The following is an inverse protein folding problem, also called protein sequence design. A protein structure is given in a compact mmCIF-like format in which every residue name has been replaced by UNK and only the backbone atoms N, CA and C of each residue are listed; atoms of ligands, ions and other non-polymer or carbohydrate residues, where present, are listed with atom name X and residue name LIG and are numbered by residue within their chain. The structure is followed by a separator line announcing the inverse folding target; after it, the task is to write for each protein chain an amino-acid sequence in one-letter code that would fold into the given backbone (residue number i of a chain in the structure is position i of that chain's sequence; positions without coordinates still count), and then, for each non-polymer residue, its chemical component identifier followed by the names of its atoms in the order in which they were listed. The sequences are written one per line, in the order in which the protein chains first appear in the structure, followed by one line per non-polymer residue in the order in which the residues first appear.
data_IF_762412305084
#
_entry.id   IF_762412305084
#
_cell.length_a   1.000
_cell.length_b   1.000
_cell.length_c   1.000
_cell.angle_alpha   90.00
_cell.angle_beta   90.00
_cell.angle_gamma   90.00
#
_symmetry.space_group_name_H-M   'P 1'
#
loop_
_entity.id
_entity.type
_entity.pdbx_description
1 polymer ?
#
# COMPACT_ATOMS: atom_id res chain seq x y z
N UNK A 1 42.07 26.89 -34.21
CA UNK A 1 41.00 27.11 -35.07
C UNK A 1 39.70 26.24 -34.63
N UNK A 2 38.84 27.04 -33.87
CA UNK A 2 38.12 26.62 -33.08
C UNK A 2 37.25 25.39 -32.37
N UNK A 3 37.23 25.51 -31.73
CA UNK A 3 36.20 24.96 -30.63
C UNK A 3 36.60 24.60 -29.25
N UNK A 4 36.06 25.40 -28.00
CA UNK A 4 35.80 25.39 -26.52
C UNK A 4 34.74 26.52 -26.36
N UNK A 5 33.72 25.96 -25.35
CA UNK A 5 33.28 26.60 -25.01
C UNK A 5 31.98 26.60 -25.02
N UNK A 6 30.87 25.93 -25.03
CA UNK A 6 29.46 25.85 -24.53
C UNK A 6 29.11 24.84 -23.56
N UNK A 7 29.46 24.83 -22.43
CA UNK A 7 29.04 23.48 -21.77
C UNK A 7 28.57 24.49 -20.33
N UNK A 8 27.28 23.76 -19.85
CA UNK A 8 27.05 24.40 -18.25
C UNK A 8 26.69 25.63 -18.12
N UNK A 9 25.33 26.69 -18.23
CA UNK A 9 24.92 27.04 -17.25
C UNK A 9 23.34 26.15 -17.39
N UNK A 10 22.99 25.55 -16.20
CA UNK A 10 21.76 24.57 -15.92
C UNK A 10 22.04 24.75 -14.80
N UNK A 11 21.06 25.73 -13.85
CA UNK A 11 20.04 25.80 -12.97
C UNK A 11 20.94 26.11 -11.64
N UNK A 12 21.16 27.37 -11.07
CA UNK A 12 21.28 27.70 -9.76
C UNK A 12 19.96 29.16 -9.49
N UNK A 13 18.87 28.57 -9.90
CA UNK A 13 17.65 29.02 -9.20
C UNK A 13 17.37 28.68 -7.63
N UNK A 14 18.39 29.66 -6.69
CA UNK A 14 17.95 29.01 -5.51
C UNK A 14 16.73 29.64 -5.32
N UNK A 15 15.55 28.19 -5.17
CA UNK A 15 14.02 28.69 -4.79
C UNK A 15 14.62 28.49 -2.83
N UNK A 16 14.67 30.03 -2.78
CA UNK A 16 15.11 30.23 -0.99
C UNK A 16 13.33 29.58 -0.62
N UNK A 17 13.13 28.84 -0.15
CA UNK A 17 12.13 28.04 0.59
C UNK A 17 12.23 28.21 2.04
N UNK A 18 11.64 28.57 2.51
CA UNK A 18 11.45 28.97 4.25
C UNK A 18 12.52 27.31 4.82
N UNK A 19 13.85 27.13 5.99
CA UNK A 19 14.05 26.06 5.48
C UNK A 19 12.87 25.62 6.44
N UNK A 20 12.99 23.80 5.92
CA UNK A 20 11.93 22.76 6.57
C UNK A 20 12.20 22.71 8.18
N UNK A 21 11.31 22.36 9.10
CA UNK A 21 11.77 22.01 10.62
C UNK A 21 12.53 20.84 10.33
N UNK A 22 12.85 20.51 11.65
CA UNK A 22 14.44 18.83 11.64
C UNK A 22 15.33 19.67 11.30
N UNK A 23 16.05 18.21 11.88
CA UNK A 23 15.93 17.56 12.62
C UNK A 23 15.25 18.02 13.71
N UNK A 24 14.78 17.10 14.54
CA UNK A 24 13.72 17.07 15.97
C UNK A 24 14.37 16.33 16.79
N UNK A 25 14.62 16.91 17.67
CA UNK A 25 15.28 16.81 19.18
C UNK A 25 14.39 17.01 20.48
N UNK A 26 13.93 15.51 21.14
CA UNK A 26 13.47 15.33 22.02
C UNK A 26 14.05 16.12 23.23
N UNK A 27 13.38 16.68 24.51
CA UNK A 27 13.71 16.91 25.96
C UNK A 27 13.97 15.65 26.75
N UNK A 28 14.58 15.71 27.61
CA UNK A 28 14.89 14.24 28.48
C UNK A 28 13.38 13.38 28.99
N UNK A 29 12.24 14.40 29.29
CA UNK A 29 11.11 14.02 29.63
C UNK A 29 10.21 13.71 28.40
N UNK A 30 10.83 14.18 27.04
CA UNK A 30 10.05 14.07 26.12
C UNK A 30 9.32 14.86 25.36
N UNK A 31 8.46 16.08 26.52
CA UNK A 31 7.45 16.55 26.53
C UNK A 31 7.11 17.58 25.65
N UNK A 32 8.70 18.24 24.63
CA UNK A 32 8.90 19.42 24.05
C UNK A 32 9.95 18.88 22.93
N UNK A 33 10.24 19.67 21.94
CA UNK A 33 10.87 19.45 20.82
C UNK A 33 11.66 20.48 20.39
N UNK A 34 13.24 20.13 20.12
CA UNK A 34 13.83 21.64 19.72
C UNK A 34 13.92 21.43 18.37
N UNK A 35 13.39 21.85 16.90
CA UNK A 35 14.07 22.15 15.81
C UNK A 35 15.48 22.33 15.68
N UNK A 36 16.30 21.60 14.90
CA UNK A 36 17.47 22.48 14.96
C UNK A 36 17.74 23.15 13.52
N UNK A 37 16.50 23.23 12.55
CA UNK A 37 16.63 24.04 11.46
C UNK A 37 16.18 25.45 11.81
N UNK A 38 15.39 25.21 12.64
CA UNK A 38 14.40 26.74 12.88
C UNK A 38 14.86 27.37 14.09
N UNK A 39 15.45 26.62 14.94
CA UNK A 39 15.70 26.97 16.43
C UNK A 39 14.70 27.37 17.09
N UNK A 40 13.64 26.93 16.92
CA UNK A 40 12.47 26.76 17.50
C UNK A 40 11.94 25.77 18.59
N UNK A 41 11.57 25.81 19.42
CA UNK A 41 11.14 24.94 20.40
C UNK A 41 9.52 24.70 20.37
N UNK A 42 8.79 23.76 20.16
CA UNK A 42 7.66 23.33 20.30
C UNK A 42 7.25 22.64 21.52
N UNK A 43 5.90 22.54 21.84
CA UNK A 43 5.08 21.70 22.80
C UNK A 43 4.63 20.15 21.69
N UNK A 44 4.90 19.47 21.99
CA UNK A 44 4.57 18.30 21.41
C UNK A 44 3.36 17.87 21.15
N UNK A 45 2.83 18.24 22.13
CA UNK A 45 1.08 17.75 22.28
C UNK A 45 0.59 19.04 21.52
N UNK A 46 -0.50 18.94 21.01
CA UNK A 46 -1.41 19.71 20.69
C UNK A 46 -2.39 20.75 21.78
N UNK A 47 -2.86 21.85 22.12
CA UNK A 47 -3.23 22.46 22.95
C UNK A 47 -4.41 21.42 23.46
N UNK A 48 -4.69 21.37 25.23
CA UNK A 48 -6.13 20.39 25.84
C UNK A 48 -5.18 18.89 25.65
N UNK A 49 -4.34 18.27 24.88
CA UNK A 49 -4.17 17.34 25.40
C UNK A 49 -2.61 17.32 26.17
N UNK A 50 -1.97 16.33 26.79
CA UNK A 50 -0.81 15.80 27.82
C UNK A 50 -0.41 14.64 27.94
N UNK A 51 1.24 15.08 27.52
CA UNK A 51 2.45 14.46 27.33
C UNK A 51 2.44 13.25 28.59
N UNK A 52 2.03 11.81 28.05
CA UNK A 52 2.40 10.71 29.20
C UNK A 52 3.66 9.94 29.40
N UNK A 53 4.44 10.71 29.24
CA UNK A 53 6.02 10.26 28.95
C UNK A 53 6.37 9.37 27.33
N UNK A 54 5.17 8.67 26.73
CA UNK A 54 5.00 8.18 25.55
C UNK A 54 4.75 9.31 24.04
N UNK A 55 3.50 9.13 24.45
CA UNK A 55 2.53 9.82 23.42
C UNK A 55 1.93 11.00 24.40
N UNK A 56 1.03 11.90 23.47
CA UNK A 56 -0.04 12.70 23.72
C UNK A 56 -1.67 12.34 24.06
N UNK A 57 -2.12 11.88 25.12
CA UNK A 57 -3.51 11.82 25.28
C UNK A 57 -4.61 12.38 25.86
N UNK A 58 -5.64 12.58 25.68
CA UNK A 58 -6.74 13.10 25.60
C UNK A 58 -7.17 13.59 24.20
N UNK A 59 -7.97 14.60 24.45
CA UNK A 59 -8.31 14.65 22.86
C UNK A 59 -7.80 16.85 22.75
N UNK A 60 -7.65 17.10 21.54
CA UNK A 60 -6.93 18.22 21.46
C UNK A 60 -8.36 19.28 21.77
N UNK A 61 -8.39 20.61 22.37
CA UNK A 61 -9.31 21.22 22.56
C UNK A 61 -9.22 22.27 21.13
N UNK A 62 -10.23 22.25 20.31
CA UNK A 62 -10.54 23.58 19.86
C UNK A 62 -10.97 24.37 20.19
N UNK A 63 -10.56 25.78 20.17
CA UNK A 63 -10.59 27.23 20.09
C UNK A 63 -11.18 28.33 19.26
N UNK A 64 -11.88 29.22 19.94
CA UNK A 64 -11.84 30.56 18.96
C UNK A 64 -10.35 31.47 19.29
N UNK A 65 -9.94 31.82 17.92
CA UNK A 65 -8.29 32.38 18.10
C UNK A 65 -8.27 33.21 19.32
N UNK A 66 -8.85 34.03 20.05
CA UNK A 66 -9.31 34.82 21.08
C UNK A 66 -9.33 34.29 22.28
N UNK A 67 -9.86 32.80 22.62
CA UNK A 67 -9.26 31.96 23.28
C UNK A 67 -8.11 31.31 23.90
N UNK A 68 -7.93 30.69 22.12
CA UNK A 68 -6.70 30.11 22.58
C UNK A 68 -5.50 31.28 22.90
N UNK A 69 -5.52 32.23 22.42
CA UNK A 69 -4.49 33.52 22.70
C UNK A 69 -4.43 33.81 24.36
N UNK A 70 -6.23 33.61 24.76
CA UNK A 70 -6.49 33.89 26.41
C UNK A 70 -5.36 32.42 27.05
N UNK A 71 -5.80 31.49 26.52
CA UNK A 71 -5.47 30.08 27.14
C UNK A 71 -4.11 29.97 27.48
N UNK A 72 -3.16 30.84 26.38
CA UNK A 72 -1.99 31.00 25.73
C UNK A 72 -0.35 31.93 27.20
N UNK A 73 -1.64 33.00 27.00
CA UNK A 73 -1.31 33.88 28.08
C UNK A 73 -1.69 33.10 29.87
N UNK A 74 -2.67 32.50 30.06
CA UNK A 74 -3.36 32.05 31.19
C UNK A 74 -1.76 31.06 31.52
N UNK A 75 -1.66 30.03 30.55
CA UNK A 75 -0.15 28.99 30.38
C UNK A 75 0.68 29.89 30.92
N UNK A 76 1.54 30.75 30.41
CA UNK A 76 2.39 31.50 31.04
C UNK A 76 2.08 32.07 32.22
N UNK A 77 1.27 32.58 32.81
CA UNK A 77 0.90 33.69 33.78
C UNK A 77 1.20 32.67 35.17
N UNK A 78 0.83 31.04 34.56
CA UNK A 78 0.27 30.06 35.89
C UNK A 78 2.18 29.33 35.58
N UNK A 79 2.99 29.99 35.32
CA UNK A 79 4.11 29.17 35.35
C UNK A 79 5.24 27.93 33.68
N UNK A 80 4.09 28.61 33.03
CA UNK A 80 4.22 28.14 32.12
C UNK A 80 4.09 26.90 31.57
N UNK A 81 5.07 26.32 30.85
CA UNK A 81 5.16 24.36 30.58
C UNK A 81 6.49 23.92 30.10
N UNK A 82 7.40 23.28 30.85
CA UNK A 82 8.75 22.46 30.72
C UNK A 82 9.38 23.30 30.81
N UNK A 83 8.97 23.80 32.07
CA UNK A 83 9.79 25.37 32.96
C UNK A 83 10.02 26.62 32.07
N UNK A 84 9.15 26.70 31.40
CA UNK A 84 9.55 28.37 30.13
C UNK A 84 7.80 28.80 30.07
N UNK A 85 7.65 29.79 30.16
CA UNK A 85 6.86 30.82 30.32
C UNK A 85 6.54 32.09 29.36
N UNK A 86 6.95 31.65 27.86
CA UNK A 86 7.18 32.55 26.94
C UNK A 86 6.39 31.93 25.89
N UNK A 87 5.46 30.98 25.86
CA UNK A 87 4.65 30.12 24.78
C UNK A 87 3.94 30.98 23.75
N UNK A 88 3.95 30.45 22.66
CA UNK A 88 3.64 31.54 21.55
C UNK A 88 2.58 30.68 20.25
N UNK A 89 1.79 31.13 19.76
CA UNK A 89 0.74 30.61 18.78
C UNK A 89 1.99 31.15 17.70
N UNK A 90 2.20 29.80 16.80
CA UNK A 90 3.02 30.16 15.99
C UNK A 90 2.65 31.18 14.38
N UNK A 91 3.59 31.73 14.34
CA UNK A 91 3.05 32.27 12.87
C UNK A 91 2.59 31.23 11.26
N UNK A 92 2.20 32.01 10.73
CA UNK A 92 1.95 30.51 9.65
C UNK A 92 2.67 30.10 8.72
N UNK A 93 4.59 30.36 8.59
CA UNK A 93 5.57 30.28 8.48
C UNK A 93 6.01 29.15 9.17
N UNK A 94 6.12 29.57 10.47
CA UNK A 94 6.81 28.39 11.42
C UNK A 94 5.89 27.53 11.84
N UNK A 95 4.48 27.64 11.62
CA UNK A 95 3.72 26.58 11.66
C UNK A 95 3.56 25.51 10.34
N UNK A 96 3.70 25.75 9.53
CA UNK A 96 4.03 25.33 7.77
C UNK A 96 5.67 24.95 7.85
N UNK A 97 6.21 24.98 8.51
CA UNK A 97 7.97 24.41 8.39
C UNK A 97 7.97 23.12 9.25
N UNK A 98 7.03 22.62 10.24
CA UNK A 98 6.25 21.07 10.66
C UNK A 98 5.69 20.45 9.56
N UNK A 99 4.98 20.82 8.57
CA UNK A 99 4.12 19.74 7.68
C UNK A 99 5.44 19.16 7.15
N UNK A 100 5.20 17.75 7.14
CA UNK A 100 5.63 16.35 6.65
C UNK A 100 5.20 16.03 5.09
N UNK A 101 5.32 16.35 4.03
CA UNK A 101 4.42 15.82 2.74
C UNK A 101 5.53 14.33 2.02
N UNK A 102 5.59 13.70 2.17
CA UNK A 102 6.77 12.28 1.89
C UNK A 102 6.03 12.19 0.44
N UNK A 103 4.94 12.60 -0.55
CA UNK A 103 5.51 12.92 -1.85
C UNK A 103 5.43 13.94 -2.35
N UNK A 104 5.81 15.03 -1.24
CA UNK A 104 6.12 16.05 -2.05
C UNK A 104 5.32 17.40 -1.44
N UNK A 105 5.29 18.31 -2.82
CA UNK A 105 4.35 19.62 -2.18
C UNK A 105 3.42 19.78 -3.62
N UNK A 106 2.28 20.38 -3.49
CA UNK A 106 1.60 20.71 -4.67
C UNK A 106 1.88 22.24 -5.46
N UNK A 107 2.22 22.39 -6.56
CA UNK A 107 2.47 23.29 -7.34
C UNK A 107 2.25 24.73 -7.36
N UNK A 108 1.72 24.76 -6.21
CA UNK A 108 0.86 25.90 -5.49
C UNK A 108 1.41 26.72 -4.52
N UNK A 109 1.97 27.60 -4.26
CA UNK A 109 2.01 28.82 -3.40
C UNK A 109 1.33 29.48 -2.53
N UNK A 110 1.06 30.07 -1.54
CA UNK A 110 0.31 31.18 -0.85
C UNK A 110 0.98 31.93 -0.67
N UNK A 111 0.55 33.40 -1.07
CA UNK A 111 1.31 34.79 -0.62
C UNK A 111 0.04 34.82 0.84
N UNK A 112 1.31 35.42 1.66
CA UNK A 112 0.21 35.53 3.09
C UNK A 112 0.10 37.19 2.83
N UNK A 113 0.71 37.49 2.33
CA UNK A 113 0.36 39.16 1.87
C UNK A 113 1.14 39.93 3.24
N UNK A 114 2.21 39.45 4.10
CA UNK A 114 2.72 39.83 5.27
C UNK A 114 4.37 40.14 4.12
N UNK A 115 4.84 40.38 3.06
CA UNK A 115 5.51 40.72 2.64
C UNK A 115 6.95 39.62 2.81
N UNK A 116 6.89 38.40 3.39
CA UNK A 116 7.47 36.98 3.32
C UNK A 116 7.69 36.17 2.66
N UNK A 117 8.09 35.76 2.22
CA UNK A 117 8.53 34.05 1.12
C UNK A 117 6.76 33.75 1.14
N UNK A 118 6.56 32.90 0.06
CA UNK A 118 5.65 32.31 -0.25
C UNK A 118 5.52 30.73 0.91
N UNK A 119 4.44 30.41 0.63
CA UNK A 119 3.87 29.08 1.00
C UNK A 119 3.52 28.22 0.98
N UNK A 120 4.65 26.63 0.48
CA UNK A 120 3.49 25.53 -0.40
C UNK A 120 2.27 26.03 0.14
N UNK A 121 1.39 25.85 -1.03
CA UNK A 121 -0.53 25.54 -0.64
C UNK A 121 -0.70 24.60 0.32
N UNK A 122 -0.03 23.19 -0.20
CA UNK A 122 -0.92 21.90 0.19
C UNK A 122 0.44 20.98 0.13
N UNK A 123 0.36 19.37 0.67
CA UNK A 123 0.75 18.49 0.06
C UNK A 123 0.62 18.26 -1.13
N UNK A 124 0.86 17.19 -2.21
CA UNK A 124 1.42 16.45 -3.47
C UNK A 124 0.22 15.22 -3.08
N UNK A 125 -0.71 14.91 -3.99
CA UNK A 125 -2.13 14.07 -3.89
C UNK A 125 -1.74 12.74 -3.39
N UNK A 126 -2.25 11.94 -2.26
CA UNK A 126 -1.02 10.56 -2.21
C UNK A 126 -0.47 10.52 -0.74
N UNK A 127 0.16 11.98 -0.60
CA UNK A 127 0.50 11.81 0.93
C UNK A 127 -0.10 11.80 2.03
N UNK A 128 0.88 11.50 3.01
CA UNK A 128 0.42 11.00 4.40
C UNK A 128 -0.19 11.62 4.85
N UNK A 129 -1.23 11.19 5.86
CA UNK A 129 -2.18 12.42 6.59
C UNK A 129 -2.14 11.54 7.62
N UNK A 130 -1.95 12.74 8.75
CA UNK A 130 -1.95 14.03 9.25
C UNK A 130 -0.62 14.39 8.50
N UNK A 131 -0.48 15.66 8.16
CA UNK A 131 1.03 15.89 7.14
C UNK A 131 1.92 16.36 8.54
N UNK A 132 2.32 15.71 9.05
CA UNK A 132 3.26 16.28 10.32
C UNK A 132 3.80 15.22 10.70
N UNK A 133 5.44 15.51 11.28
CA UNK A 133 6.11 14.02 11.87
C UNK A 133 5.56 14.16 12.99
N UNK A 134 4.68 12.62 12.88
CA UNK A 134 3.59 11.79 13.86
C UNK A 134 4.66 11.62 14.75
N UNK A 135 6.27 11.74 14.95
CA UNK A 135 7.31 11.03 16.12
C UNK A 135 7.51 12.52 16.70
N UNK A 136 7.55 13.49 16.15
CA UNK A 136 7.71 14.90 16.74
C UNK A 136 6.50 15.32 17.23
N UNK A 137 5.59 14.96 16.36
CA UNK A 137 4.11 15.90 17.05
C UNK A 137 2.38 14.33 17.31
N UNK A 138 2.77 13.62 17.98
CA UNK A 138 2.54 12.53 18.20
C UNK A 138 0.85 13.19 18.71
N UNK A 139 0.04 12.03 18.01
CA UNK A 139 -1.72 12.10 18.31
C UNK A 139 -1.98 13.77 17.50
N UNK A 140 -1.20 14.34 16.40
CA UNK A 140 -1.60 15.44 16.05
C UNK A 140 -3.41 14.67 15.72
N UNK A 141 -3.77 15.66 15.62
CA UNK A 141 -5.55 15.80 14.51
C UNK A 141 -5.40 16.35 13.16
N UNK A 142 -5.74 15.28 12.13
CA UNK A 142 -5.57 16.18 10.77
C UNK A 142 -6.35 17.80 10.50
N UNK A 143 -7.32 17.59 11.16
CA UNK A 143 -8.09 18.91 11.52
C UNK A 143 -7.18 20.55 11.48
N UNK A 144 -7.48 21.76 11.12
CA UNK A 144 -6.76 22.89 10.88
C UNK A 144 -6.32 23.50 13.00
N UNK A 145 -5.05 24.21 12.42
CA UNK A 145 -3.95 24.62 13.45
C UNK A 145 -3.98 26.26 13.14
N UNK A 146 -4.55 27.06 14.13
CA UNK A 146 -4.35 28.39 14.33
C UNK A 146 -2.88 28.66 13.98
N UNK A 147 -2.56 29.58 13.39
CA UNK A 147 -1.58 30.29 13.42
C UNK A 147 -1.96 32.10 13.90
N UNK A 148 -0.69 32.79 14.37
CA UNK A 148 -0.83 33.62 15.05
C UNK A 148 -0.76 35.28 13.98
N UNK A 149 -0.73 34.81 12.14
CA UNK A 149 -0.36 35.27 11.28
C UNK A 149 -1.68 35.81 10.89
N UNK A 150 -2.31 37.31 10.34
CA UNK A 150 -3.58 37.65 10.56
C UNK A 150 -3.58 37.33 8.72
N UNK A 151 -5.21 37.19 8.59
CA UNK A 151 -5.54 36.94 7.40
C UNK A 151 -6.07 38.49 6.93
N UNK A 152 -5.53 38.59 5.41
CA UNK A 152 -6.18 40.09 4.61
C UNK A 152 -5.96 41.29 5.91
N UNK A 153 -4.71 41.57 6.06
CA UNK A 153 -5.04 42.94 7.04
C UNK A 153 -5.51 42.63 8.43
N UNK A 154 -5.65 41.35 9.07
CA UNK A 154 -6.92 41.29 10.17
C UNK A 154 -8.52 41.44 10.00
N UNK A 155 -8.85 41.22 8.90
CA UNK A 155 -10.00 41.39 8.52
C UNK A 155 -11.00 40.34 8.60
N UNK A 156 -10.39 39.14 8.53
CA UNK A 156 -11.22 37.43 8.39
C UNK A 156 -10.30 37.01 9.81
N UNK A 157 -10.70 35.70 9.50
CA UNK A 157 -10.56 34.44 10.52
C UNK A 157 -8.84 34.28 10.41
N UNK A 158 -7.82 34.12 11.37
CA UNK A 158 -6.04 34.25 10.80
C UNK A 158 -5.82 33.36 9.94
N UNK A 159 -4.54 33.42 9.47
CA UNK A 159 -4.26 32.38 8.69
C UNK A 159 -3.92 30.86 9.50
N UNK A 160 -4.74 29.39 8.62
CA UNK A 160 -4.45 28.25 9.45
C UNK A 160 -3.69 27.20 8.87
N UNK A 161 -3.42 26.16 8.96
CA UNK A 161 -3.28 24.48 8.70
C UNK A 161 -3.97 23.43 8.54
N UNK A 162 -4.74 23.08 7.84
CA UNK A 162 -5.13 21.92 7.78
C UNK A 162 -3.91 21.06 7.51
N UNK A 163 -3.87 19.73 8.93
CA UNK A 163 -2.89 19.09 8.71
C UNK A 163 -3.07 17.54 7.97
N UNK A 164 -4.62 17.43 7.44
CA UNK A 164 -5.07 16.35 6.56
C UNK A 164 -4.63 16.39 5.22
N UNK A 165 -4.82 17.41 5.00
CA UNK A 165 -3.96 17.82 3.38
C UNK A 165 -2.37 18.35 3.57
N UNK A 166 -2.07 19.18 4.41
CA UNK A 166 -1.13 19.95 4.97
C UNK A 166 -1.59 21.29 4.17
N UNK A 167 -2.90 21.57 3.93
CA UNK A 167 -3.30 23.08 3.13
C UNK A 167 -3.39 24.19 4.48
N UNK A 168 -2.70 25.31 3.27
CA UNK A 168 -2.43 26.65 4.22
C UNK A 168 -3.20 27.66 3.60
N UNK A 169 -4.24 28.00 4.41
CA UNK A 169 -5.33 28.65 3.77
C UNK A 169 -6.19 30.03 4.70
N UNK A 170 -7.16 30.72 4.88
CA UNK A 170 -8.04 31.05 5.80
C UNK A 170 -8.61 30.10 6.74
N UNK A 171 -8.93 29.74 7.41
CA UNK A 171 -9.25 28.61 8.33
C UNK A 171 -11.12 28.47 7.83
N UNK A 172 -11.56 29.13 7.18
CA UNK A 172 -12.76 29.47 6.85
C UNK A 172 -13.90 29.52 7.88
N UNK A 173 -15.18 29.31 8.12
CA UNK A 173 -15.96 29.52 9.64
C UNK A 173 -15.88 28.54 10.76
N UNK A 174 -14.61 27.95 10.51
CA UNK A 174 -14.15 26.93 11.67
C UNK A 174 -13.95 27.81 13.21
N UNK A 175 -14.96 27.54 13.89
CA UNK A 175 -14.85 28.80 15.01
C UNK A 175 -14.39 27.86 16.47
N UNK A 176 -14.00 26.59 16.10
CA UNK A 176 -13.22 25.41 16.48
C UNK A 176 -12.06 24.63 16.37
N UNK A 177 -10.78 25.35 16.19
CA UNK A 177 -9.75 24.52 15.41
C UNK A 177 -8.62 25.03 16.92
N UNK A 178 -7.86 23.96 16.43
CA UNK A 178 -6.77 23.47 17.39
C UNK A 178 -5.37 24.54 17.64
N UNK A 179 -5.26 24.70 18.40
CA UNK A 179 -3.66 25.45 18.86
C UNK A 179 -2.47 24.56 18.95
N UNK A 180 -0.89 24.55 18.64
CA UNK A 180 0.26 24.17 18.74
C UNK A 180 1.21 25.53 19.01
N UNK A 181 1.70 25.20 20.50
CA UNK A 181 2.42 26.64 20.52
C UNK A 181 4.03 26.17 20.35
N UNK A 182 4.66 27.38 19.82
CA UNK A 182 6.30 27.66 19.72
C UNK A 182 6.47 28.56 20.40
N UNK A 183 8.24 28.80 20.95
CA UNK A 183 8.63 29.78 21.17
C UNK A 183 10.29 29.45 20.79
N UNK A 184 10.49 30.97 20.46
CA UNK A 184 12.12 31.22 19.90
C UNK A 184 13.69 30.83 20.85
N UNK A 185 14.61 30.70 20.73
CA UNK A 185 15.36 30.18 22.15
C UNK A 185 16.72 31.20 21.71
N UNK A 186 17.09 31.19 22.38
CA UNK A 186 18.48 31.68 21.22
C UNK A 186 19.86 30.64 22.58
N UNK A 187 19.69 29.71 22.37
CA UNK A 187 20.53 28.52 23.08
C UNK A 187 21.61 28.28 21.98
N UNK A 188 22.85 27.98 22.49
CA UNK A 188 23.67 27.43 21.86
C UNK A 188 23.87 26.21 21.32
N UNK A 189 23.98 25.59 20.61
CA UNK A 189 24.07 24.50 19.62
C UNK A 189 24.34 23.23 21.09
N UNK A 190 25.44 23.51 21.71
CA UNK A 190 25.74 22.73 22.85
C UNK A 190 25.26 22.56 23.95
N UNK A 191 24.18 23.79 24.34
CA UNK A 191 22.60 23.81 25.17
C UNK A 191 21.82 23.02 24.59
N UNK A 192 21.52 23.65 23.56
CA UNK A 192 20.48 22.71 22.79
C UNK A 192 20.39 21.08 22.84
N UNK A 193 22.01 20.37 22.72
CA UNK A 193 21.83 19.10 22.32
C UNK A 193 21.62 19.09 23.92
N UNK A 194 22.50 19.28 24.78
CA UNK A 194 22.30 19.01 26.92
C UNK A 194 20.35 19.06 26.66
N UNK A 195 19.59 20.21 26.52
CA UNK A 195 18.69 19.55 27.14
C UNK A 195 17.77 19.05 26.28
N UNK A 196 17.79 19.28 24.82
CA UNK A 196 17.28 18.00 24.10
C UNK A 196 18.20 16.69 23.36
N UNK A 197 18.10 15.75 24.04
CA UNK A 197 19.35 14.91 23.83
C UNK A 197 18.94 13.56 23.22
N UNK A 198 17.36 13.70 23.07
CA UNK A 198 17.27 12.71 21.92
C UNK A 198 17.00 12.86 21.19
N UNK A 199 17.76 12.63 19.89
CA UNK A 199 17.36 13.02 18.20
C UNK A 199 16.29 11.71 17.70
N UNK A 200 15.26 12.36 17.02
CA UNK A 200 14.02 11.54 16.92
C UNK A 200 13.83 10.61 15.30
N UNK A 201 14.96 11.42 14.71
CA UNK A 201 15.41 10.71 13.83
C UNK A 201 15.97 8.79 13.79
N UNK A 202 17.29 9.29 14.67
CA UNK A 202 17.56 8.20 15.34
C UNK A 202 16.93 7.01 16.29
N UNK A 203 15.96 7.73 16.53
CA UNK A 203 14.90 6.60 17.20
C UNK A 203 13.99 6.10 16.28
N UNK A 204 13.49 7.12 15.26
CA UNK A 204 12.94 6.47 14.18
C UNK A 204 13.52 5.66 13.52
N UNK A 205 14.80 5.80 13.10
CA UNK A 205 15.77 4.33 12.58
C UNK A 205 15.45 3.08 13.19
N UNK A 206 15.77 3.19 14.88
CA UNK A 206 16.02 2.20 15.56
C UNK A 206 14.50 1.84 15.72
N UNK A 207 13.28 1.87 16.02
CA UNK A 207 12.23 1.54 15.83
C UNK A 207 11.97 0.79 14.76
N UNK A 208 12.07 1.08 13.25
CA UNK A 208 12.09 0.44 12.07
C UNK A 208 13.15 -0.59 11.84
N UNK A 209 14.27 -0.63 12.16
CA UNK A 209 14.99 -2.03 12.77
C UNK A 209 14.33 -2.72 13.67
N UNK A 210 13.71 -2.35 14.78
CA UNK A 210 13.10 -3.41 15.28
C UNK A 210 11.97 -3.72 15.07
N UNK A 211 11.03 -3.39 14.40
CA UNK A 211 9.57 -3.89 13.61
C UNK A 211 10.32 -4.53 12.60
N UNK A 212 11.23 -4.44 11.68
CA UNK A 212 11.71 -5.03 10.65
C UNK A 212 12.54 -6.51 11.40
N UNK A 213 13.48 -6.68 12.26
CA UNK A 213 13.55 -7.73 13.13
C UNK A 213 12.19 -8.42 13.72
N UNK A 214 10.85 -8.00 13.90
CA UNK A 214 10.19 -8.82 14.94
C UNK A 214 9.23 -8.94 13.72
N UNK A 215 9.14 -8.88 11.96
CA UNK A 215 8.94 -9.53 11.09
C UNK A 215 9.61 -10.39 10.71
N UNK A 216 10.96 -10.63 10.16
CA UNK A 216 11.61 -11.83 10.14
C UNK A 216 11.88 -12.88 11.06
N UNK A 217 11.71 -12.43 12.11
CA UNK A 217 11.17 -13.42 13.20
C UNK A 217 9.61 -14.51 13.26
N UNK A 218 8.94 -13.69 12.94
CA UNK A 218 7.85 -13.95 12.74
C UNK A 218 7.46 -14.67 11.80
N UNK A 219 8.33 -13.97 10.40
CA UNK A 219 8.84 -15.17 9.19
C UNK A 219 9.55 -16.42 9.11
N UNK A 220 10.14 -16.57 10.01
CA UNK A 220 11.88 -17.30 10.64
C UNK A 220 10.36 -18.39 11.13
N UNK A 221 9.19 -18.08 12.07
CA UNK A 221 8.55 -19.04 12.80
C UNK A 221 8.01 -19.58 12.10
N UNK A 222 6.96 -19.04 11.35
CA UNK A 222 6.37 -19.65 10.27
C UNK A 222 6.86 -20.98 9.37
N UNK A 223 7.73 -19.97 9.14
CA UNK A 223 8.78 -21.12 7.77
C UNK A 223 9.00 -22.69 9.05
N UNK A 224 9.36 -22.19 9.84
CA UNK A 224 10.22 -23.74 10.84
C UNK A 224 8.90 -24.18 11.42
N UNK A 225 8.08 -23.80 11.26
CA UNK A 225 6.35 -24.51 11.61
C UNK A 225 5.92 -25.45 10.73
N UNK A 226 6.01 -25.14 9.16
CA UNK A 226 5.60 -25.21 8.04
C UNK A 226 6.48 -26.54 7.48
N UNK A 227 7.57 -26.37 7.83
CA UNK A 227 8.75 -27.55 8.08
C UNK A 227 8.63 -28.89 8.85
N UNK A 228 8.56 -28.19 10.12
CA UNK A 228 8.34 -29.37 10.70
C UNK A 228 6.78 -30.10 10.23
N UNK A 229 5.70 -29.61 10.21
CA UNK A 229 4.23 -29.89 9.64
C UNK A 229 4.79 -31.07 8.38
N UNK A 230 5.50 -30.68 7.26
CA UNK A 230 6.14 -31.19 6.28
C UNK A 230 6.88 -32.22 6.89
N UNK A 231 7.85 -32.91 7.85
CA UNK A 231 8.91 -33.77 8.30
C UNK A 231 7.38 -34.66 8.70
N UNK A 232 6.72 -34.18 9.49
CA UNK A 232 5.77 -34.83 10.27
C UNK A 232 4.42 -36.04 9.46
N UNK A 233 4.26 -34.77 8.57
CA UNK A 233 2.97 -35.36 7.23
C UNK A 233 4.58 -36.75 6.30
N UNK A 234 5.47 -36.23 6.35
CA UNK A 234 6.61 -37.25 5.15
C UNK A 234 6.87 -38.26 6.27
N UNK A 235 6.78 -38.03 7.07
CA UNK A 235 7.26 -39.67 8.07
C UNK A 235 5.69 -40.16 8.47
N UNK A 236 4.54 -39.59 8.55
CA UNK A 236 3.40 -40.32 8.81
C UNK A 236 2.74 -41.09 7.32
N UNK A 237 3.31 -40.69 6.23
CA UNK A 237 3.15 -41.09 4.87
C UNK A 237 4.25 -42.08 4.79
N UNK A 238 5.64 -42.34 5.40
CA UNK A 238 6.51 -43.57 5.03
C UNK A 238 5.75 -44.62 6.24
N UNK A 239 5.57 -44.37 6.61
CA UNK A 239 5.09 -45.07 8.12
C UNK A 239 3.47 -45.83 7.18
N UNK A 240 2.72 -45.28 6.97
CA UNK A 240 1.55 -45.77 5.71
C UNK A 240 2.11 -46.96 5.01
N UNK A 241 2.88 -46.22 4.28
CA UNK A 241 3.31 -46.88 2.93
C UNK A 241 3.99 -47.86 3.33
N UNK A 242 5.03 -48.28 4.68
CA UNK A 242 5.18 -49.46 5.08
C UNK A 242 4.46 -50.11 5.54
N UNK A 243 3.26 -49.65 6.36
CA UNK A 243 2.17 -50.72 7.13
C UNK A 243 1.43 -51.29 5.45
N UNK A 244 1.19 -50.31 4.68
CA UNK A 244 0.47 -50.58 3.16
C UNK A 244 1.17 -52.05 3.08
N UNK A 245 2.35 -51.94 2.72
CA UNK A 245 3.69 -52.82 2.10
C UNK A 245 3.18 -54.42 2.60
N UNK A 246 3.30 -54.42 4.38
CA UNK A 246 3.13 -55.43 5.23
C UNK A 246 2.05 -56.43 5.08
N UNK A 247 0.89 -55.84 4.03
CA UNK A 247 -0.49 -56.61 3.61
C UNK A 247 0.36 -57.27 2.36
N UNK A 248 0.68 -57.69 1.56
CA UNK A 248 1.80 -58.52 0.84
C UNK A 248 0.42 -58.07 -0.23
N UNK A 249 0.90 -58.45 -1.45
CA UNK A 249 0.35 -58.81 -3.09
C UNK A 249 -0.90 -58.59 -3.28
N UNK A 250 -1.25 -60.19 -3.01
CA UNK A 250 -2.62 -59.99 -3.21
C UNK A 250 -3.45 -59.15 -2.18
N UNK A 251 -3.31 -58.62 -1.15
CA UNK A 251 -4.91 -58.34 -0.25
C UNK A 251 -4.65 -56.54 -1.11
N UNK A 252 -3.16 -56.27 -1.00
CA UNK A 252 -3.05 -54.75 -1.91
C UNK A 252 -3.89 -54.83 -3.05
N UNK A 253 -3.62 -56.00 -4.02
CA UNK A 253 -4.77 -56.09 -5.54
C UNK A 253 -6.20 -55.74 -4.90
N UNK A 254 -6.11 -57.08 -4.06
CA UNK A 254 -7.66 -56.80 -3.98
C UNK A 254 -8.28 -55.24 -3.10
N UNK A 255 -7.89 -54.91 -2.45
CA UNK A 255 -7.81 -53.44 -1.84
C UNK A 255 -7.73 -52.04 -3.04
N UNK A 256 -7.05 -52.32 -3.77
CA UNK A 256 -7.10 -51.79 -5.13
C UNK A 256 -8.31 -51.82 -5.95
N UNK A 257 -8.73 -52.89 -6.65
CA UNK A 257 -10.10 -53.07 -6.78
C UNK A 257 -11.20 -52.64 -5.99
N UNK A 258 -11.03 -52.75 -4.36
CA UNK A 258 -12.40 -52.00 -4.05
C UNK A 258 -12.13 -50.00 -4.06
N UNK A 259 -10.85 -50.21 -3.67
CA UNK A 259 -10.52 -48.55 -3.77
C UNK A 259 -11.60 -48.12 -5.55
N UNK A 260 -11.27 -48.68 -6.60
CA UNK A 260 -11.62 -48.83 -8.25
C UNK A 260 -12.89 -48.71 -8.34
N UNK A 261 -13.69 -49.09 -7.21
CA UNK A 261 -15.37 -49.25 -6.98
C UNK A 261 -15.85 -48.34 -6.15
N UNK A 262 -15.04 -47.14 -6.13
CA UNK A 262 -15.58 -46.07 -5.11
C UNK A 262 -15.39 -45.99 -3.55
N UNK A 263 -14.17 -47.30 -2.78
CA UNK A 263 -14.29 -47.90 -1.50
C UNK A 263 -13.26 -46.79 -1.39
N UNK A 264 -13.74 -45.78 -0.20
CA UNK A 264 -12.01 -45.72 0.83
C UNK A 264 -11.58 -46.32 1.14
N UNK A 265 -10.17 -46.69 0.96
CA UNK A 265 -9.22 -47.56 1.46
C UNK A 265 -7.70 -46.50 2.48
N UNK A 266 -8.26 -46.66 3.68
CA UNK A 266 -7.54 -45.59 5.04
C UNK A 266 -6.27 -47.48 5.62
N UNK A 267 -5.49 -47.45 5.51
CA UNK A 267 -4.28 -47.64 5.75
C UNK A 267 -3.14 -46.94 6.90
N UNK A 268 -3.03 -47.20 8.27
CA UNK A 268 -2.18 -46.29 9.27
C UNK A 268 -2.85 -44.93 9.00
N UNK A 269 -4.32 -44.26 9.18
CA UNK A 269 -4.86 -43.18 9.08
C UNK A 269 -4.15 -42.43 7.70
N UNK A 270 -3.97 -43.15 6.85
CA UNK A 270 -3.53 -42.26 5.06
C UNK A 270 -4.91 -42.91 4.68
N UNK A 271 -5.56 -42.47 3.48
CA UNK A 271 -5.85 -42.32 2.43
C UNK A 271 -5.51 -43.43 1.15
N UNK A 272 -5.40 -44.07 0.49
CA UNK A 272 -4.75 -45.04 -0.64
C UNK A 272 -5.89 -44.81 -1.60
N UNK A 273 -5.35 -44.51 -3.22
CA UNK A 273 -5.62 -43.90 -3.67
C UNK A 273 -5.72 -46.14 -5.16
N UNK A 274 -6.49 -46.06 -6.21
CA UNK A 274 -6.07 -47.37 -6.31
C UNK A 274 -4.66 -47.30 -7.33
N UNK A 275 -4.55 -46.40 -7.71
CA UNK A 275 -2.88 -45.99 -8.40
C UNK A 275 -1.92 -46.62 -7.65
N UNK A 276 -2.23 -45.52 -6.41
CA UNK A 276 -1.46 -45.61 -5.67
C UNK A 276 -0.94 -47.49 -4.97
N UNK A 277 -2.10 -47.79 -4.78
CA UNK A 277 -2.17 -49.21 -4.34
C UNK A 277 -1.20 -50.22 -5.40
N UNK A 278 -2.14 -50.19 -6.94
CA UNK A 278 -1.11 -50.92 -7.68
C UNK A 278 0.46 -50.30 -8.26
N UNK A 279 0.70 -49.61 -8.22
CA UNK A 279 2.29 -48.95 -7.88
C UNK A 279 2.87 -49.45 -6.91
N UNK A 280 2.59 -49.58 -5.66
CA UNK A 280 3.39 -50.01 -4.45
C UNK A 280 3.27 -51.55 -4.26
N UNK A 281 2.53 -52.04 -5.43
CA UNK A 281 2.53 -54.17 -5.51
C UNK A 281 3.72 -53.78 -6.30
N UNK A 282 3.77 -52.88 -7.87
CA UNK A 282 5.00 -53.03 -8.44
C UNK A 282 5.79 -53.10 -7.69
N UNK A 283 6.47 -51.69 -7.20
CA UNK A 283 7.25 -51.15 -6.79
C UNK A 283 7.99 -52.02 -5.38
N UNK A 284 7.02 -52.69 -4.38
CA UNK A 284 7.53 -53.50 -3.26
C UNK A 284 7.87 -54.90 -3.31
N UNK A 285 6.83 -55.41 -4.68
CA UNK A 285 6.32 -56.59 -4.77
C UNK A 285 6.80 -57.36 -6.42
N UNK A 286 8.05 -57.06 -6.93
CA UNK A 286 8.07 -56.59 -8.37
C UNK A 286 8.19 -58.70 -9.30
N UNK A 287 8.54 -59.22 -8.18
CA UNK A 287 8.86 -60.88 -8.56
C UNK A 287 7.17 -61.44 -8.50
N UNK A 288 6.22 -60.93 -7.77
CA UNK A 288 4.86 -61.40 -7.59
C UNK A 288 4.17 -61.53 -8.71
N UNK A 289 3.21 -62.28 -8.99
CA UNK A 289 2.90 -62.71 -9.93
C UNK A 289 1.79 -61.27 -10.26
N UNK A 290 1.23 -60.69 -8.89
CA UNK A 290 0.33 -59.55 -8.90
C UNK A 290 0.67 -58.33 -9.25
N UNK A 291 2.23 -58.09 -9.73
CA UNK A 291 3.12 -56.88 -9.70
C UNK A 291 2.61 -56.63 -11.22
N UNK A 292 2.49 -57.97 -12.35
CA UNK A 292 2.15 -58.04 -13.55
C UNK A 292 1.27 -57.16 -13.98
N UNK A 293 0.09 -58.18 -12.87
CA UNK A 293 -1.49 -57.43 -13.00
C UNK A 293 -1.93 -56.11 -12.80
N UNK A 294 -1.24 -55.46 -11.27
CA UNK A 294 -0.88 -54.20 -11.57
C UNK A 294 -0.50 -54.07 -12.51
N UNK A 295 0.65 -53.60 -13.21
CA UNK A 295 1.57 -52.89 -13.92
C UNK A 295 -0.15 -52.77 -15.69
N UNK A 296 -0.79 -54.26 -15.66
CA UNK A 296 -1.54 -54.53 -16.63
C UNK A 296 -3.00 -53.38 -16.00
N UNK A 297 -2.93 -53.13 -15.20
CA UNK A 297 -4.14 -52.07 -14.59
C UNK A 297 -3.24 -50.29 -14.52
N UNK A 298 -2.59 -50.17 -14.43
CA UNK A 298 -1.96 -49.00 -14.33
C UNK A 298 -2.37 -48.69 -16.22
N UNK A 299 -1.83 -49.42 -16.45
CA UNK A 299 -1.81 -49.49 -17.91
C UNK A 299 -2.64 -49.09 -18.47
N UNK A 300 -4.16 -49.91 -18.40
CA UNK A 300 -5.33 -49.98 -18.71
C UNK A 300 -5.90 -48.58 -18.36
N UNK A 301 -5.75 -47.94 -17.11
CA UNK A 301 -6.25 -46.85 -16.66
C UNK A 301 -5.43 -45.75 -17.17
N UNK A 302 -4.05 -45.44 -17.75
CA UNK A 302 -3.17 -44.46 -18.11
C UNK A 302 -3.76 -44.28 -19.87
N UNK A 303 -4.24 -45.64 -20.59
CA UNK A 303 -4.97 -45.42 -21.79
C UNK A 303 -6.55 -45.19 -21.69
N UNK A 304 -7.28 -45.49 -20.79
CA UNK A 304 -8.28 -44.78 -20.56
C UNK A 304 -8.25 -43.22 -20.34
N UNK A 305 -7.16 -42.86 -19.45
CA UNK A 305 -7.08 -41.34 -19.56
C UNK A 305 -6.60 -40.37 -20.56
N UNK A 306 -5.64 -40.88 -21.21
CA UNK A 306 -5.74 -40.01 -22.27
C UNK A 306 -6.85 -40.24 -23.87
N UNK A 307 -7.19 -41.23 -23.69
CA UNK A 307 -8.29 -41.41 -24.46
C UNK A 307 -9.90 -41.13 -24.08
N UNK A 308 -9.94 -40.27 -22.68
CA UNK A 308 -11.02 -39.11 -22.21
C UNK A 308 -10.59 -37.69 -22.66
N UNK A 309 -9.07 -37.43 -22.55
CA UNK A 309 -8.40 -36.45 -22.83
C UNK A 309 -8.09 -36.02 -24.23
N UNK A 310 -8.16 -37.30 -24.77
CA UNK A 310 -8.14 -36.73 -26.38
C UNK A 310 -9.82 -36.70 -27.45
N UNK A 311 -10.50 -37.22 -26.18
CA UNK A 311 -12.27 -37.05 -26.47
C UNK A 311 -12.48 -35.76 -26.64
N UNK A 312 -12.07 -35.33 -24.93
CA UNK A 312 -12.49 -33.53 -24.63
C UNK A 312 -11.78 -32.75 -25.36
N UNK A 313 -10.61 -32.94 -25.97
CA UNK A 313 -9.89 -31.59 -26.97
C UNK A 313 -10.74 -32.32 -28.08
N UNK A 314 -11.23 -33.27 -28.60
CA UNK A 314 -12.12 -33.47 -29.78
C UNK A 314 -13.09 -32.59 -29.68
N UNK A 315 -14.19 -32.71 -28.81
CA UNK A 315 -15.32 -31.88 -28.70
C UNK A 315 -15.06 -30.64 -28.79
N UNK A 316 -13.95 -30.08 -27.91
CA UNK A 316 -13.61 -28.53 -27.79
C UNK A 316 -13.29 -28.05 -29.24
N UNK A 317 -12.74 -28.75 -29.61
CA UNK A 317 -11.83 -28.45 -31.28
C UNK A 317 -13.26 -28.30 -32.38
N UNK A 318 -14.24 -29.15 -32.08
CA UNK A 318 -15.67 -29.21 -32.57
C UNK A 318 -16.14 -28.08 -32.05
N UNK A 319 -16.71 -27.32 -31.02
CA UNK A 319 -16.86 -26.41 -30.43
C UNK A 319 -16.89 -24.76 -31.07
N UNK A 320 -15.02 -25.19 -31.02
CA UNK A 320 -14.10 -24.07 -31.80
C UNK A 320 -14.74 -24.06 -32.97
N UNK A 321 -15.28 -24.82 -33.69
CA UNK A 321 -14.84 -25.01 -35.62
C UNK A 321 -16.88 -24.47 -35.98
N UNK A 322 -17.56 -25.33 -34.54
CA UNK A 322 -19.36 -24.55 -34.85
C UNK A 322 -19.11 -22.92 -35.01
N UNK A 323 -18.17 -22.19 -33.99
CA UNK A 323 -18.62 -20.94 -33.27
C UNK A 323 -18.27 -19.97 -34.72
N UNK A 324 -16.95 -20.69 -35.05
CA UNK A 324 -16.55 -20.40 -36.42
C UNK A 324 -17.22 -20.10 -37.91
N UNK A 325 -17.82 -21.31 -37.95
CA UNK A 325 -19.19 -21.70 -38.47
C UNK A 325 -20.33 -20.36 -38.84
N UNK A 326 -20.76 -20.00 -37.35
CA UNK A 326 -21.76 -19.44 -37.00
C UNK A 326 -21.40 -18.10 -36.97
N UNK A 327 -19.67 -17.61 -36.89
CA UNK A 327 -19.36 -15.76 -36.73
C UNK A 327 -19.79 -15.78 -38.52
N UNK A 328 -18.64 -16.57 -39.45
CA UNK A 328 -18.69 -16.21 -40.75
C UNK A 328 -20.12 -16.02 -41.11
N UNK A 329 -21.40 -17.28 -40.90
CA UNK A 329 -22.31 -17.10 -41.15
C UNK A 329 -23.11 -15.62 -41.02
N UNK A 330 -22.69 -15.51 -39.83
CA UNK A 330 -22.94 -13.62 -39.47
C UNK A 330 -22.81 -12.49 -40.04
N UNK A 331 -21.39 -12.59 -40.27
CA UNK A 331 -20.55 -11.87 -41.31
C UNK A 331 -21.10 -11.94 -42.82
N UNK A 332 -21.34 -12.98 -43.33
CA UNK A 332 -22.32 -12.70 -44.60
C UNK A 332 -23.30 -12.57 -44.63
N UNK A 333 -24.36 -12.29 -43.33
CA UNK A 333 -26.03 -11.71 -43.33
C UNK A 333 -25.53 -10.27 -43.19
N UNK A 334 -24.36 -9.99 -42.38
CA UNK A 334 -24.13 -8.59 -42.63
C UNK A 334 -23.93 -8.09 -43.98
N UNK A 335 -23.03 -9.03 -44.06
CA UNK A 335 -22.75 -7.93 -45.83
C UNK A 335 -23.77 -7.74 -46.58
N UNK A 336 -24.45 -9.50 -46.99
CA UNK A 336 -25.98 -9.24 -47.74
C UNK A 336 -27.02 -7.71 -47.00
N UNK A 337 -26.68 -7.66 -46.25
CA UNK A 337 -27.79 -6.35 -45.70
C UNK A 337 -26.90 -4.97 -46.07
N UNK A 338 -25.55 -5.24 -46.21
CA UNK A 338 -24.88 -3.87 -46.26
C UNK A 338 -25.42 -3.20 -47.92
N UNK A 339 -25.06 -4.88 -48.68
CA UNK A 339 -25.21 -4.58 -50.09
C UNK A 339 -26.57 -4.20 -50.30
N UNK A 340 -27.53 -4.38 -49.47
CA UNK A 340 -28.77 -4.15 -50.08
C UNK A 340 -29.55 -2.84 -49.55
N UNK A 341 -28.07 -2.14 -48.64
CA UNK A 341 -28.62 -0.74 -48.16
C UNK A 341 -28.04 -0.09 -49.22
N UNK A 342 -27.13 -0.67 -49.51
CA UNK A 342 -25.98 0.46 -50.69
C UNK A 342 -26.78 0.79 -52.05
N UNK A 343 -27.58 -0.96 -52.16
CA UNK A 343 -28.48 0.05 -53.55
C UNK A 343 -29.64 0.32 -53.01
N UNK A 344 -30.23 0.47 -51.90
CA UNK A 344 -30.75 1.33 -52.19
C UNK A 344 -30.91 2.66 -51.75
N UNK A 345 -29.72 3.22 -50.98
CA UNK A 345 -29.42 4.32 -50.67
C UNK A 345 -28.51 5.28 -51.88
N UNK A 346 -28.12 4.56 -53.07
CA UNK A 346 -27.34 5.20 -54.38
C UNK A 346 -28.29 4.74 -55.59
N UNK A 347 -29.63 4.43 -55.17
CA UNK A 347 -30.53 3.77 -56.55
C UNK A 347 -30.23 4.96 -57.86
N UNK A 348 -30.27 5.72 -57.75
CA UNK A 348 -29.76 6.54 -59.17
C UNK A 348 -28.45 6.49 -59.49
N UNK A 349 -27.26 6.08 -58.67
CA UNK A 349 -26.11 6.41 -59.09
C UNK A 349 -25.41 5.07 -58.85
N UNK A 350 -25.22 4.53 -60.34
CA UNK A 350 -24.74 2.91 -60.57
C UNK A 350 -23.38 3.12 -60.20
N UNK A 351 -22.47 4.13 -60.36
CA UNK A 351 -20.97 3.94 -59.70
C UNK A 351 -20.83 4.04 -58.11
N UNK A 352 -21.47 4.62 -57.38
CA UNK A 352 -21.43 5.13 -56.23
C UNK A 352 -22.25 3.61 -55.35
N UNK A 353 -23.26 3.01 -56.09
CA UNK A 353 -23.77 1.78 -55.42
C UNK A 353 -22.78 0.79 -55.66
N UNK A 354 -21.88 0.60 -56.13
CA UNK A 354 -21.19 -0.04 -57.13
C UNK A 354 -19.57 -0.54 -56.18
N UNK A 355 -19.30 1.04 -55.88
CA UNK A 355 -18.16 1.35 -54.99
C UNK A 355 -18.49 0.70 -53.44
N UNK A 356 -19.80 1.13 -52.93
CA UNK A 356 -20.19 0.94 -51.43
C UNK A 356 -20.47 -0.54 -51.46
N UNK A 357 -20.80 -1.47 -52.46
CA UNK A 357 -20.78 -3.35 -52.25
C UNK A 357 -19.68 -3.38 -52.58
N UNK A 358 -18.74 -2.96 -53.67
CA UNK A 358 -17.45 -3.44 -53.21
C UNK A 358 -16.61 -3.19 -51.73
N UNK A 359 -17.26 -2.67 -50.86
CA UNK A 359 -16.52 -2.01 -49.81
C UNK A 359 -17.40 -3.13 -48.70
N UNK A 360 -18.52 -3.20 -48.33
CA UNK A 360 -19.26 -3.91 -47.69
C UNK A 360 -18.82 -5.73 -48.11
N UNK A 361 -18.31 -5.86 -49.15
CA UNK A 361 -17.39 -7.19 -49.69
C UNK A 361 -16.11 -7.54 -48.82
N UNK A 362 -15.43 -6.41 -48.54
CA UNK A 362 -14.07 -6.34 -47.78
C UNK A 362 -13.85 -6.90 -46.67
N UNK A 363 -15.55 -6.60 -45.94
CA UNK A 363 -15.47 -6.43 -44.67
C UNK A 363 -15.40 -8.19 -43.99
N UNK A 364 -15.47 -9.04 -44.75
CA UNK A 364 -15.42 -10.56 -44.48
C UNK A 364 -14.25 -11.56 -44.63
N UNK A 365 -12.84 -11.10 -45.03
CA UNK A 365 -11.94 -11.41 -45.51
C UNK A 365 -10.97 -11.90 -44.20
#
# INVERSE_FOLDING_TARGET
MKMLKVLAAMALVLTGWAAQAGPFFASKDGSMVWDQATRLVWMRCSMGQRWNTKTCVGNAVGYIYVDLQSAVKQLNANGGFGGQADWQVPSIRQLASIRECDKGWSIKAQDIGDGGLLVPERCADGSSSPSVDLLAFPETDSRYFWSSSAFQGGRGPNWGIDFGSGYVGDGGRLYDVQGRLVRATSMSMDEAKFAFPQNLANIRQALARAAALEREAVERKERLQKEAERREAEEAERSAFAAAARKGPQQLYLLAGQSQRGKSIEINGRSFGTIELYELIVDKFPSSEYAVRASDQLNAMDRSERAQSAAYRAAEAQRQADQNASNRAQCFSNVRSCEANCANSWSRDYRMAQSCISGCQRTCN
#
